data_IF_218804515281
#
_entry.id   IF_218804515281
#
_cell.length_a   1.000
_cell.length_b   1.000
_cell.length_c   1.000
_cell.angle_alpha   90.00
_cell.angle_beta   90.00
_cell.angle_gamma   90.00
#
_symmetry.space_group_name_H-M   'P 1'
#
loop_
_entity.id
_entity.type
_entity.pdbx_description
1 polymer ?
#
# COMPACT_ATOMS: atom_id res chain seq x y z
N UNK A 1 -7.93 -25.75 -1.40
CA UNK A 1 -8.06 -24.79 -0.95
C UNK A 1 -6.92 -23.93 -0.82
N UNK A 2 -7.37 -22.42 -1.59
CA UNK A 2 -6.78 -21.61 -1.59
C UNK A 2 -6.29 -20.46 -0.65
N UNK A 3 -5.21 -20.30 -0.08
CA UNK A 3 -5.03 -19.81 1.39
C UNK A 3 -5.13 -18.25 0.83
N UNK A 4 -6.18 -17.66 0.95
CA UNK A 4 -6.49 -16.39 0.97
C UNK A 4 -5.69 -15.59 2.66
N UNK A 5 -4.71 -15.28 1.97
CA UNK A 5 -3.69 -14.61 3.19
C UNK A 5 -4.62 -13.04 3.45
N UNK A 6 -5.42 -13.37 4.54
CA UNK A 6 -6.15 -12.29 5.52
C UNK A 6 -5.54 -10.88 5.27
N UNK A 7 -5.30 -10.24 4.24
CA UNK A 7 -4.48 -8.56 4.48
C UNK A 7 -5.90 -7.92 5.98
N UNK A 8 -5.52 -7.97 7.00
CA UNK A 8 -6.25 -7.05 7.77
C UNK A 8 -5.60 -5.72 8.15
N UNK A 9 -6.33 -5.31 8.62
CA UNK A 9 -5.79 -3.77 8.83
C UNK A 9 -4.14 -3.53 9.86
N UNK A 10 -4.18 -4.47 10.63
CA UNK A 10 -3.10 -4.87 11.31
C UNK A 10 -1.85 -4.91 10.55
N UNK A 11 -1.80 -5.72 9.21
CA UNK A 11 -0.85 -6.02 8.40
C UNK A 11 -0.49 -4.42 7.59
N UNK A 12 -1.49 -3.55 7.41
CA UNK A 12 -0.87 -2.42 6.95
C UNK A 12 -0.51 -1.36 8.07
N UNK A 13 -0.21 -1.43 9.32
CA UNK A 13 0.05 -0.91 9.81
C UNK A 13 1.46 -0.95 10.39
N UNK A 14 1.94 -2.86 10.52
CA UNK A 14 3.20 -3.27 9.99
C UNK A 14 3.70 -2.60 8.74
N UNK A 15 3.26 -3.00 7.77
CA UNK A 15 3.64 -2.18 6.63
C UNK A 15 4.13 -0.77 6.97
N UNK A 16 3.61 0.11 6.96
CA UNK A 16 3.50 1.74 7.83
C UNK A 16 4.78 1.77 8.81
N UNK A 17 4.94 0.86 9.57
CA UNK A 17 6.07 1.17 10.86
C UNK A 17 7.32 0.78 9.98
N UNK A 18 7.23 -0.47 9.29
CA UNK A 18 8.83 -0.46 8.25
C UNK A 18 8.85 0.67 7.18
N UNK A 19 7.63 1.39 6.55
CA UNK A 19 7.90 2.58 5.69
C UNK A 19 8.45 4.00 6.72
N UNK A 20 8.45 3.76 8.11
CA UNK A 20 8.68 5.19 8.77
C UNK A 20 10.43 5.02 9.49
N UNK A 21 10.87 3.61 9.10
CA UNK A 21 11.94 3.07 8.79
C UNK A 21 13.08 3.18 7.61
N UNK A 22 12.28 3.10 6.56
CA UNK A 22 12.62 2.63 5.34
C UNK A 22 14.54 3.68 4.93
N UNK A 23 14.05 4.70 5.60
CA UNK A 23 15.16 5.40 4.87
C UNK A 23 16.34 5.60 5.74
N UNK A 24 16.42 5.17 7.28
CA UNK A 24 17.04 4.46 8.08
C UNK A 24 17.80 3.73 7.42
N UNK A 25 17.40 2.77 7.26
CA UNK A 25 17.75 1.12 6.78
C UNK A 25 18.94 1.39 5.26
N UNK A 26 18.05 2.76 4.66
CA UNK A 26 18.51 2.53 2.67
C UNK A 26 18.66 3.84 3.13
N UNK A 27 19.67 4.18 3.24
CA UNK A 27 20.27 5.74 3.30
C UNK A 27 20.57 6.78 1.74
N UNK A 28 20.98 5.71 1.23
CA UNK A 28 20.96 6.53 -0.34
C UNK A 28 19.54 6.63 -0.84
N UNK A 29 18.59 6.74 -0.45
CA UNK A 29 17.13 7.16 -0.90
C UNK A 29 17.02 8.35 0.36
N UNK A 30 17.19 8.85 0.45
CA UNK A 30 16.87 9.86 1.94
C UNK A 30 16.44 11.61 1.01
N UNK A 31 17.19 11.46 0.35
CA UNK A 31 16.47 12.36 -0.69
C UNK A 31 15.43 12.44 -1.93
N UNK A 32 15.09 11.42 -1.63
CA UNK A 32 13.76 10.76 -2.54
C UNK A 32 12.89 10.63 -2.02
N UNK A 33 11.49 10.86 -2.80
CA UNK A 33 10.34 10.73 -1.61
C UNK A 33 10.13 9.04 -2.26
N UNK A 34 9.77 8.69 -0.99
CA UNK A 34 9.03 7.21 -1.13
C UNK A 34 7.51 7.28 -0.81
N UNK A 35 7.19 6.47 -2.02
CA UNK A 35 5.97 6.44 -1.68
C UNK A 35 5.45 4.44 -1.34
N UNK A 36 4.52 4.08 -0.47
CA UNK A 36 4.11 2.97 -0.25
C UNK A 36 2.99 2.56 -1.20
N UNK A 37 2.44 1.31 -1.40
CA UNK A 37 1.78 0.71 -2.22
C UNK A 37 1.58 -0.74 -1.37
N UNK A 38 0.08 -0.83 -1.87
CA UNK A 38 -0.33 -2.34 -1.64
C UNK A 38 -0.68 -2.80 -2.37
N UNK A 39 -0.84 -4.28 -2.68
CA UNK A 39 -1.52 -5.06 -4.31
C UNK A 39 -1.87 -6.11 -3.08
N UNK A 40 -3.58 -6.54 -4.30
CA UNK A 40 -3.71 -7.78 -3.45
C UNK A 40 -5.14 -8.02 -4.75
N UNK A 41 -4.76 -9.26 -4.65
CA UNK A 41 -5.55 -10.11 -6.04
C UNK A 41 -7.26 -10.13 -5.90
N UNK A 42 -7.54 -10.34 -4.21
CA UNK A 42 -8.46 -9.93 -3.47
C UNK A 42 -8.58 -9.01 -2.44
N UNK A 43 -8.74 -7.60 -2.50
CA UNK A 43 -8.59 -7.05 -1.09
C UNK A 43 -9.85 -7.02 -0.44
N UNK A 44 -10.05 -7.42 0.55
CA UNK A 44 -11.64 -7.41 1.64
C UNK A 44 -11.82 -5.78 1.22
N UNK A 45 -13.19 -5.72 1.04
CA UNK A 45 -13.84 -4.25 1.12
C UNK A 45 -13.24 -3.86 2.76
N UNK A 46 -12.87 -2.98 2.90
CA UNK A 46 -12.31 -2.02 3.72
C UNK A 46 -10.84 -1.88 3.64
N UNK A 47 -10.18 -2.89 3.34
CA UNK A 47 -8.94 -2.91 3.31
C UNK A 47 -7.75 -1.95 2.33
N UNK A 48 -8.78 -1.86 1.28
CA UNK A 48 -8.34 -1.28 0.21
C UNK A 48 -8.78 0.68 0.38
N UNK A 49 -9.51 0.47 1.65
CA UNK A 49 -10.43 1.86 1.93
C UNK A 49 -9.27 2.63 3.11
N UNK A 50 -8.58 1.39 4.15
CA UNK A 50 -7.88 1.69 5.19
C UNK A 50 -6.46 2.19 4.68
N UNK A 51 -5.94 1.44 3.30
CA UNK A 51 -4.72 1.55 2.61
C UNK A 51 -4.79 2.99 2.20
N UNK A 52 -6.32 3.56 1.23
CA UNK A 52 -6.27 4.47 0.23
C UNK A 52 -6.13 5.69 1.90
N UNK A 53 -6.28 5.18 3.21
CA UNK A 53 -6.45 6.33 3.76
C UNK A 53 -5.42 7.01 4.72
N UNK A 54 -4.54 6.30 4.80
CA UNK A 54 -3.50 5.93 5.23
C UNK A 54 -1.88 6.45 4.41
N UNK A 55 -2.86 6.81 3.25
CA UNK A 55 -1.95 6.96 2.05
C UNK A 55 -1.00 6.24 1.24
N UNK A 56 -1.21 5.14 0.80
CA UNK A 56 -0.96 3.87 0.41
C UNK A 56 -1.30 4.01 -1.09
N UNK A 57 -0.73 3.70 -2.23
CA UNK A 57 -1.42 3.35 -3.27
C UNK A 57 -2.08 1.99 -3.65
N UNK A 58 -3.11 1.45 -4.06
CA UNK A 58 -3.97 0.20 -4.15
C UNK A 58 -4.07 -0.21 -5.38
N UNK A 59 -3.16 -1.12 -5.24
CA UNK A 59 -3.02 -1.61 -7.10
C UNK A 59 -4.01 -2.82 -7.01
N UNK A 60 -4.72 -3.19 -8.10
CA UNK A 60 -6.29 -3.84 -8.19
C UNK A 60 -5.72 -5.15 -9.48
N UNK A 61 -6.31 -6.03 -10.01
CA UNK A 61 -6.11 -7.05 -11.45
C UNK A 61 -7.15 -5.88 -12.14
N UNK A 62 -6.75 -5.54 -13.03
CA UNK A 62 -7.80 -5.09 -14.08
C UNK A 62 -7.90 -5.43 -15.78
N UNK A 63 -8.57 -6.31 -16.12
CA UNK A 63 -8.00 -7.11 -17.15
C UNK A 63 -7.06 -7.96 -17.38
N UNK A 64 -6.24 -7.85 -17.96
CA UNK A 64 -4.64 -8.44 -18.42
C UNK A 64 -3.75 -8.30 -17.51
N UNK A 65 -3.74 -6.94 -16.98
CA UNK A 65 -2.52 -6.44 -16.24
C UNK A 65 -3.40 -5.81 -14.45
N UNK A 66 -2.57 -4.93 -14.14
CA UNK A 66 -2.91 -4.22 -12.89
C UNK A 66 -3.51 -2.49 -13.19
N UNK A 67 -4.47 -2.11 -12.50
CA UNK A 67 -4.19 -0.92 -12.40
C UNK A 67 -4.16 -0.23 -10.86
N UNK A 68 -3.90 0.95 -10.87
CA UNK A 68 -3.96 2.08 -9.28
C UNK A 68 -5.34 2.29 -9.48
N UNK A 69 -6.09 1.56 -7.94
CA UNK A 69 -7.19 1.86 -7.81
C UNK A 69 -7.97 3.32 -6.69
N UNK A 70 -6.64 4.05 -6.48
CA UNK A 70 -6.64 5.41 -5.94
C UNK A 70 -7.57 6.28 -7.18
N UNK A 71 -8.26 7.15 -6.36
CA UNK A 71 -8.85 8.30 -7.39
C UNK A 71 -8.10 9.70 -7.56
N UNK A 72 -8.63 10.29 -7.99
CA UNK A 72 -7.37 11.89 -8.32
C UNK A 72 -7.77 12.84 -6.90
N UNK A 73 -8.45 12.34 -6.25
CA UNK A 73 -8.60 12.98 -4.82
C UNK A 73 -7.47 12.52 -3.74
N UNK A 74 -6.79 11.40 -4.33
CA UNK A 74 -6.08 10.38 -3.73
C UNK A 74 -4.84 11.76 -2.76
N UNK A 75 -4.49 11.30 -1.83
CA UNK A 75 -3.87 12.13 -1.38
C UNK A 75 -1.90 11.07 -0.43
N UNK A 76 -1.60 11.11 -1.52
CA UNK A 76 -0.11 9.92 -1.01
C UNK A 76 0.75 10.73 0.04
N UNK A 77 0.86 9.87 1.12
CA UNK A 77 2.03 9.72 2.08
C UNK A 77 3.45 9.85 1.87
N UNK A 78 4.21 10.39 2.23
CA UNK A 78 5.99 10.07 1.59
C UNK A 78 6.66 9.99 2.87
N UNK A 79 7.18 8.79 3.04
CA UNK A 79 8.36 8.60 3.79
C UNK A 79 9.94 9.17 3.15
#
# INVERSE_FOLDING_TARGET
MEYQIDSDENSIDEFIEKLACFKVAFPHFKDYQAYGAVAGIEINEGIDRYAYRQGLFVIKPSGDGVAIANDGDFKPLTW
#
